data_IF_881871934032
#
_entry.id   IF_881871934032
#
_cell.length_a   1.000
_cell.length_b   1.000
_cell.length_c   1.000
_cell.angle_alpha   90.00
_cell.angle_beta   90.00
_cell.angle_gamma   90.00
#
_symmetry.space_group_name_H-M   'P 1'
#
loop_
_entity.id
_entity.type
_entity.pdbx_description
1 polymer ?
#
# COMPACT_ATOMS: atom_id res chain seq x y z
N UNK A 1 -7.09 -1.12 0.14
CA UNK A 1 -6.28 -1.86 -0.87
C UNK A 1 -5.85 -0.82 -2.00
N UNK A 2 -6.55 -0.44 -2.42
CA UNK A 2 -6.80 0.58 -3.64
C UNK A 2 -5.48 1.71 -3.37
N UNK A 3 -6.18 2.54 -2.45
CA UNK A 3 -5.49 3.57 -1.64
C UNK A 3 -4.19 2.93 -0.95
N UNK A 4 -4.30 1.87 -0.16
CA UNK A 4 -2.74 1.48 -0.10
C UNK A 4 -1.87 1.13 -0.96
N UNK A 5 -2.23 0.44 -2.11
CA UNK A 5 -1.55 0.10 -3.16
C UNK A 5 -0.65 1.06 -4.18
N UNK A 6 -1.75 1.99 -3.84
CA UNK A 6 -1.04 3.72 -4.73
C UNK A 6 0.21 4.44 -3.44
N UNK A 7 0.10 3.96 -2.39
CA UNK A 7 1.22 4.76 -1.52
C UNK A 7 1.99 4.12 -1.39
N UNK A 8 2.09 2.36 -1.62
CA UNK A 8 3.37 1.72 -1.20
C UNK A 8 4.12 1.80 -2.74
N UNK A 9 3.47 1.77 -3.68
CA UNK A 9 3.84 2.59 -5.33
C UNK A 9 4.35 3.84 -5.56
N UNK A 10 4.39 4.33 -4.13
CA UNK A 10 5.20 5.97 -4.15
C UNK A 10 4.42 7.05 -4.91
N UNK A 11 3.02 7.20 -5.21
CA UNK A 11 2.11 8.10 -5.56
C UNK A 11 2.23 9.11 -4.43
N UNK A 12 2.41 10.08 -4.70
CA UNK A 12 2.34 11.70 -3.53
C UNK A 12 1.13 11.41 -3.45
N UNK A 13 0.69 11.46 -1.99
CA UNK A 13 -1.05 11.42 -1.52
C UNK A 13 -1.57 13.41 -1.28
N UNK A 14 -0.54 13.88 -1.58
CA UNK A 14 -0.41 15.62 -1.42
C UNK A 14 -0.21 16.09 -2.74
N UNK A 15 0.41 15.64 -3.58
CA UNK A 15 0.20 16.26 -5.14
C UNK A 15 1.70 16.12 -5.38
N UNK A 16 2.15 15.41 -6.69
CA UNK A 16 3.19 15.70 -7.09
C UNK A 16 3.26 14.14 -7.69
N UNK A 17 4.43 14.08 -8.77
CA UNK A 17 4.38 13.04 -10.01
C UNK A 17 4.44 11.77 -9.13
N UNK A 18 3.62 11.21 -9.53
CA UNK A 18 3.76 9.93 -9.65
C UNK A 18 3.27 8.71 -11.18
N UNK A 19 4.06 7.43 -10.71
CA UNK A 19 4.05 7.17 -12.53
C UNK A 19 3.49 5.94 -12.47
N UNK A 20 2.53 5.26 -13.00
CA UNK A 20 1.25 4.64 -13.38
C UNK A 20 1.82 2.96 -13.21
N UNK A 21 3.24 2.91 -14.05
CA UNK A 21 3.71 1.72 -13.60
C UNK A 21 4.25 1.01 -12.27
N UNK A 22 4.52 2.31 -11.19
CA UNK A 22 4.47 1.33 -10.05
C UNK A 22 3.22 1.71 -9.27
N UNK A 23 2.10 2.03 -9.53
CA UNK A 23 0.55 1.67 -8.86
C UNK A 23 0.78 0.45 -9.29
N UNK A 24 0.54 0.02 -10.53
CA UNK A 24 0.32 -1.13 -11.09
C UNK A 24 0.78 -2.36 -10.36
N UNK A 25 2.56 -1.90 -9.95
CA UNK A 25 2.99 -3.19 -9.46
C UNK A 25 2.98 -2.84 -8.08
N UNK A 26 2.76 -2.18 -7.61
CA UNK A 26 2.10 -1.66 -6.11
C UNK A 26 0.32 -2.81 -5.83
N UNK A 27 -0.06 -2.27 -6.97
CA UNK A 27 -1.84 -3.34 -6.73
C UNK A 27 -1.59 -5.06 -7.37
N UNK A 28 -0.60 -5.05 -8.31
CA UNK A 28 -0.62 -6.61 -8.01
C UNK A 28 0.31 -7.41 -7.03
N UNK A 29 0.88 -6.37 -6.24
CA UNK A 29 1.84 -7.10 -4.76
C UNK A 29 0.14 -7.15 -3.72
N UNK A 30 -0.29 -5.96 -3.58
CA UNK A 30 -1.57 -6.24 -2.45
C UNK A 30 -2.84 -6.76 -2.82
N UNK A 31 -2.58 -7.53 -4.68
CA UNK A 31 -3.57 -8.20 -4.65
C UNK A 31 -3.46 -9.44 -4.36
N UNK A 32 -2.11 -10.20 -4.68
CA UNK A 32 -1.48 -11.45 -4.24
C UNK A 32 -1.56 -11.60 -2.71
N UNK A 33 -1.65 -10.70 -2.41
CA UNK A 33 -1.69 -10.46 -0.96
C UNK A 33 -3.00 -11.16 -0.27
N UNK A 34 -3.69 -10.64 -1.06
CA UNK A 34 -5.07 -10.95 -1.07
C UNK A 34 -5.69 -12.47 -1.58
N UNK A 35 -5.48 -12.88 -2.29
CA UNK A 35 -5.58 -14.12 -3.08
C UNK A 35 -4.73 -15.02 -2.16
N UNK A 36 -3.56 -14.74 -1.67
CA UNK A 36 -3.11 -15.83 -0.58
C UNK A 36 -3.70 -15.82 0.38
N UNK A 37 -4.23 -14.99 0.85
CA UNK A 37 -4.78 -15.10 2.26
C UNK A 37 -6.20 -15.64 2.30
N UNK A 38 -7.16 -15.55 1.57
CA UNK A 38 -8.31 -16.09 1.06
C UNK A 38 -7.85 -17.37 0.61
N UNK A 39 -6.87 -18.18 0.05
CA UNK A 39 -6.51 -19.22 -0.21
C UNK A 39 -5.80 -20.40 0.91
N UNK A 40 -5.56 -19.53 1.76
CA UNK A 40 -4.98 -19.87 3.00
C UNK A 40 -6.42 -20.09 4.41
N UNK A 41 -7.54 -19.75 3.77
CA UNK A 41 -8.92 -19.78 4.62
C UNK A 41 -8.72 -19.19 5.88
N UNK A 42 -7.72 -17.70 5.68
CA UNK A 42 -7.69 -16.97 6.71
C UNK A 42 -8.98 -16.14 6.70
N UNK A 43 -9.61 -16.54 8.48
CA UNK A 43 -10.98 -15.72 8.33
C UNK A 43 -11.21 -14.15 8.03
N UNK A 44 -12.28 -14.09 7.53
CA UNK A 44 -12.45 -12.55 6.85
C UNK A 44 -11.70 -11.59 7.67
N UNK A 45 -12.44 -12.12 9.22
CA UNK A 45 -11.76 -11.09 10.68
C UNK A 45 -10.28 -10.98 10.46
N UNK A 46 -9.71 -11.58 10.52
CA UNK A 46 -8.30 -11.62 10.16
C UNK A 46 -7.62 -10.99 9.14
N UNK A 47 -7.94 -10.86 7.93
CA UNK A 47 -8.26 -10.18 6.70
C UNK A 47 -8.46 -8.62 6.50
N UNK A 48 -9.55 -8.45 7.83
CA UNK A 48 -9.71 -6.66 7.54
C UNK A 48 -8.80 -6.05 8.42
N UNK A 49 -8.41 -6.91 9.70
CA UNK A 49 -7.13 -6.11 10.78
C UNK A 49 -6.18 -6.55 10.13
N UNK A 50 -5.89 -7.42 8.92
CA UNK A 50 -4.31 -7.85 8.29
C UNK A 50 -4.34 -6.71 6.94
N UNK A 51 -5.63 -6.32 6.46
CA UNK A 51 -5.52 -5.08 5.55
C UNK A 51 -5.42 -3.52 6.24
N UNK A 52 -5.75 -3.32 7.10
CA UNK A 52 -6.09 -2.02 7.80
C UNK A 52 -4.67 -1.87 8.40
N UNK A 53 -4.20 -3.06 8.87
CA UNK A 53 -2.17 -3.12 9.46
C UNK A 53 -1.64 -2.69 8.02
N UNK A 54 -1.41 -3.17 6.87
CA UNK A 54 -1.06 -2.99 5.93
C UNK A 54 -0.92 -0.98 5.14
N UNK A 55 -2.46 -0.51 5.43
CA UNK A 55 -2.69 0.79 5.24
C UNK A 55 -2.09 1.49 6.03
N UNK A 56 -2.36 1.31 7.27
CA UNK A 56 -1.63 2.11 8.70
C UNK A 56 0.05 2.21 8.13
N UNK A 57 0.82 0.83 8.34
CA UNK A 57 2.09 0.90 7.61
C UNK A 57 2.61 2.01 6.26
N UNK A 58 1.67 1.60 5.15
CA UNK A 58 1.97 2.20 4.05
C UNK A 58 1.70 3.72 4.36
N UNK A 59 0.71 4.42 5.10
CA UNK A 59 1.15 5.58 5.65
C UNK A 59 1.79 6.17 5.92
N UNK A 60 2.00 5.41 7.36
CA UNK A 60 3.10 5.94 8.33
C UNK A 60 4.54 6.07 7.34
N UNK A 61 5.21 4.84 6.73
CA UNK A 61 5.91 4.95 5.87
C UNK A 61 6.14 5.82 4.51
N UNK A 62 5.12 6.22 3.90
CA UNK A 62 4.86 7.35 2.80
C UNK A 62 5.42 8.66 3.61
N UNK A 63 4.76 8.94 4.46
CA UNK A 63 4.74 10.14 5.61
C UNK A 63 6.19 10.01 5.77
N UNK A 64 7.35 8.89 6.37
CA UNK A 64 8.55 8.75 6.61
C UNK A 64 9.14 9.28 5.13
N UNK A 65 9.00 8.54 4.04
CA UNK A 65 9.77 8.87 2.93
C UNK A 65 10.22 10.27 2.33
N UNK A 66 8.14 10.90 2.29
CA UNK A 66 8.36 11.91 2.07
C UNK A 66 9.00 13.06 2.71
N UNK A 67 9.55 13.05 4.21
CA UNK A 67 9.73 13.72 5.02
C UNK A 67 11.45 13.67 4.59
N UNK A 68 11.78 12.41 4.41
CA UNK A 68 13.20 12.62 3.73
C UNK A 68 13.83 13.07 2.38
N UNK A 69 12.77 13.17 1.56
CA UNK A 69 12.67 14.14 0.39
C UNK A 69 12.84 15.29 0.38
N UNK A 70 12.74 15.93 1.44
CA UNK A 70 12.41 17.48 1.72
C UNK A 70 13.77 18.03 1.98
N UNK A 71 14.77 17.48 2.18
CA UNK A 71 15.87 18.09 2.70
C UNK A 71 17.13 18.14 1.73
N UNK A 72 16.49 17.86 0.80
CA UNK A 72 18.04 18.20 -0.31
C UNK A 72 17.31 19.59 -1.44
#
# INVERSE_FOLDING_TARGET
IVISACVLGGVSLKGGIGKISYVVAGILILGTVENAMNLLNISPFAQYVVRGLILLAAVIFDRYKQKAKRTV
#
